data_IF_028530952301
#
_entry.id   IF_028530952301
#
_cell.length_a   1.000
_cell.length_b   1.000
_cell.length_c   1.000
_cell.angle_alpha   90.00
_cell.angle_beta   90.00
_cell.angle_gamma   90.00
#
_symmetry.space_group_name_H-M   'P 1'
#
loop_
_entity.id
_entity.type
_entity.pdbx_description
1 polymer ?
#
# COMPACT_ATOMS: atom_id res chain seq x y z
N UNK A 1 -3.37 6.07 -20.54
CA UNK A 1 -2.75 7.19 -20.49
C UNK A 1 -2.12 7.11 -18.95
N UNK A 2 -0.83 7.32 -18.37
CA UNK A 2 -0.82 7.18 -16.95
C UNK A 2 -0.77 8.76 -16.30
N UNK A 3 -1.51 8.49 -15.07
CA UNK A 3 -1.67 9.83 -14.26
C UNK A 3 -0.50 10.26 -13.79
N UNK A 4 0.31 9.38 -13.52
CA UNK A 4 1.43 9.94 -12.89
C UNK A 4 2.70 9.13 -13.63
N UNK A 5 3.80 9.68 -13.66
CA UNK A 5 5.35 8.60 -13.36
C UNK A 5 4.99 7.73 -12.73
N UNK A 6 6.01 6.33 -13.39
CA UNK A 6 5.94 5.50 -12.79
C UNK A 6 7.06 5.33 -11.61
N UNK A 7 7.00 4.86 -10.19
CA UNK A 7 8.10 4.14 -9.57
C UNK A 7 8.67 3.49 -9.74
N UNK A 8 10.08 3.15 -9.08
CA UNK A 8 11.07 2.22 -9.71
C UNK A 8 11.66 1.87 -7.99
N UNK A 9 11.47 0.84 -7.57
CA UNK A 9 11.84 -0.33 -6.57
C UNK A 9 12.89 -0.98 -6.36
N UNK A 10 13.99 -1.32 -5.77
CA UNK A 10 14.76 -2.62 -5.85
C UNK A 10 14.10 -3.55 -5.59
N UNK A 11 14.63 -5.18 -6.52
CA UNK A 11 13.90 -5.99 -6.33
C UNK A 11 14.82 -6.65 -4.60
N UNK A 12 14.15 -7.08 -3.46
CA UNK A 12 14.64 -7.85 -2.57
C UNK A 12 15.42 -9.09 -2.42
N UNK A 13 17.09 -8.91 -2.79
CA UNK A 13 18.05 -9.61 -2.91
C UNK A 13 19.12 -10.25 -2.03
N UNK A 14 18.65 -9.39 -0.66
CA UNK A 14 19.25 -9.98 0.58
C UNK A 14 18.21 -9.72 1.56
N UNK A 15 18.74 -10.22 3.00
CA UNK A 15 18.25 -10.47 3.88
C UNK A 15 17.81 -8.90 4.34
N UNK A 16 16.29 -8.68 4.54
CA UNK A 16 16.29 -7.42 5.09
C UNK A 16 15.90 -7.57 6.99
N UNK A 17 16.53 -6.38 7.63
CA UNK A 17 16.18 -6.46 9.27
C UNK A 17 15.30 -5.43 9.18
N UNK A 18 14.18 -5.62 9.66
CA UNK A 18 12.80 -4.55 9.87
C UNK A 18 12.55 -4.83 11.39
N UNK A 19 11.68 -3.58 12.00
CA UNK A 19 11.00 -4.31 12.97
C UNK A 19 9.77 -4.92 12.84
N UNK A 20 9.07 -4.49 11.24
CA UNK A 20 7.35 -4.99 10.46
C UNK A 20 8.17 -5.05 9.33
N UNK A 21 7.39 -5.83 8.96
CA UNK A 21 7.74 -6.56 7.29
C UNK A 21 6.14 -6.52 6.53
N UNK A 22 5.49 -5.69 5.85
CA UNK A 22 4.50 -5.64 5.64
C UNK A 22 4.19 -6.08 4.35
N UNK A 23 3.38 -7.10 3.68
CA UNK A 23 3.25 -8.18 2.51
C UNK A 23 2.21 -7.41 1.89
N UNK A 24 2.14 -6.93 0.97
CA UNK A 24 1.59 -6.27 -0.01
C UNK A 24 1.45 -4.72 -0.67
N UNK A 25 1.69 -4.25 -1.41
CA UNK A 25 1.96 -3.09 -1.71
C UNK A 25 0.66 -1.74 -2.63
N UNK A 26 -0.48 -2.68 -1.90
CA UNK A 26 -1.72 -1.78 -2.15
C UNK A 26 -2.30 -0.53 -1.00
N UNK A 27 -3.52 -0.25 -1.41
CA UNK A 27 -3.54 1.18 -0.17
C UNK A 27 -3.59 0.46 1.31
N UNK A 28 -3.54 -0.06 1.59
CA UNK A 28 -3.99 -0.94 3.12
C UNK A 28 -2.39 -0.69 3.41
N UNK A 29 -1.39 -1.77 2.93
CA UNK A 29 0.12 -1.89 3.46
C UNK A 29 1.14 -1.00 3.35
N UNK A 30 0.93 0.06 2.33
CA UNK A 30 0.66 1.87 1.90
C UNK A 30 0.79 2.86 3.25
N UNK A 31 -0.47 2.60 3.95
CA UNK A 31 -1.10 3.33 4.90
C UNK A 31 -0.89 2.60 5.77
N UNK A 32 -0.62 1.49 6.45
CA UNK A 32 -0.11 1.10 7.44
C UNK A 32 1.48 1.11 7.83
N UNK A 33 2.28 0.87 6.54
CA UNK A 33 3.97 1.55 6.51
C UNK A 33 3.87 2.94 7.50
N UNK A 34 2.75 3.87 6.72
CA UNK A 34 2.90 5.27 6.80
C UNK A 34 2.70 5.12 8.21
N UNK A 35 1.43 4.73 8.62
CA UNK A 35 1.08 4.86 10.27
C UNK A 35 2.38 4.65 11.49
N UNK A 36 3.01 3.10 10.73
CA UNK A 36 3.92 2.42 11.50
C UNK A 36 5.21 3.88 11.91
N UNK A 37 5.50 4.49 10.20
CA UNK A 37 6.54 5.21 10.13
C UNK A 37 6.66 6.71 10.70
N UNK A 38 5.31 6.91 11.23
CA UNK A 38 5.06 8.29 12.00
C UNK A 38 5.13 8.08 13.26
N UNK A 39 5.39 6.91 13.71
CA UNK A 39 5.59 7.01 15.21
C UNK A 39 6.96 5.51 15.37
N UNK A 40 7.84 5.72 14.37
CA UNK A 40 9.30 5.83 14.32
C UNK A 40 9.60 4.29 14.27
N UNK A 41 8.82 3.56 13.74
CA UNK A 41 8.62 2.21 13.68
C UNK A 41 9.25 1.89 12.08
N UNK A 42 10.77 1.07 11.62
CA UNK A 42 10.89 0.78 10.79
C UNK A 42 10.17 -0.42 10.46
N UNK A 43 9.74 -0.07 8.80
CA UNK A 43 9.11 -1.13 8.14
C UNK A 43 9.68 -0.86 7.03
N UNK A 44 9.50 -2.29 6.49
CA UNK A 44 9.54 -2.73 4.92
C UNK A 44 8.18 -3.47 4.36
N UNK A 45 7.71 -2.75 3.11
CA UNK A 45 6.77 -3.31 2.26
C UNK A 45 7.34 -4.37 1.00
N UNK A 46 6.44 -5.35 0.83
CA UNK A 46 7.09 -5.84 -0.08
C UNK A 46 5.67 -6.78 -0.81
N UNK A 47 5.85 -6.21 -2.21
CA UNK A 47 5.09 -6.72 -3.36
C UNK A 47 5.83 -7.57 -4.32
N UNK A 48 4.66 -8.05 -4.78
CA UNK A 48 5.21 -9.56 -5.96
C UNK A 48 5.19 -8.45 -7.10
N UNK A 49 4.12 -7.95 -7.31
CA UNK A 49 4.01 -7.03 -8.80
C UNK A 49 4.52 -5.67 -8.65
N UNK A 50 4.21 -4.60 -8.90
CA UNK A 50 4.48 -3.12 -8.75
C UNK A 50 3.24 -2.42 -7.74
N UNK A 51 3.77 -1.99 -6.68
CA UNK A 51 2.95 -1.58 -5.71
C UNK A 51 1.92 -0.35 -6.56
N UNK A 52 0.55 -1.00 -5.95
CA UNK A 52 -0.74 0.06 -6.30
C UNK A 52 -0.70 -0.59 -7.78
N UNK A 53 -0.28 -1.71 -8.10
CA UNK A 53 -0.81 -1.95 -9.70
C UNK A 53 -2.12 -2.99 -9.74
N UNK A 54 -2.79 -3.74 -8.33
CA UNK A 54 -2.96 -4.66 -8.12
C UNK A 54 -4.35 -4.44 -8.21
N UNK A 55 -5.91 -4.42 -7.34
CA UNK A 55 -6.97 -3.55 -6.90
C UNK A 55 -7.33 -2.69 -6.95
N UNK A 56 -6.35 -1.96 -6.11
CA UNK A 56 -6.58 -0.48 -6.01
C UNK A 56 -6.12 0.33 -7.29
N UNK A 57 -5.11 0.13 -8.04
CA UNK A 57 -5.08 0.67 -9.66
C UNK A 57 -5.99 0.56 -10.39
N UNK A 58 -6.80 -0.59 -10.06
CA UNK A 58 -8.14 -0.77 -10.94
C UNK A 58 -8.95 -0.06 -10.30
N UNK A 59 -9.27 0.20 -9.40
CA UNK A 59 -10.73 1.20 -8.83
C UNK A 59 -10.92 2.35 -9.63
N UNK A 60 -12.26 2.86 -9.39
CA UNK A 60 -12.26 4.56 -9.62
C UNK A 60 -12.28 5.23 -8.67
N UNK A 61 -11.70 5.06 -7.42
CA UNK A 61 -11.07 5.67 -5.96
C UNK A 61 -12.15 6.40 -5.27
N UNK A 62 -13.96 5.63 -5.71
CA UNK A 62 -14.79 6.26 -5.08
C UNK A 62 -14.65 6.07 -3.36
N UNK A 63 -14.81 7.07 -2.77
CA UNK A 63 -14.23 7.04 -1.09
C UNK A 63 -15.99 7.72 -0.94
N UNK A 64 -16.40 7.21 0.30
CA UNK A 64 -17.58 7.71 0.93
C UNK A 64 -17.40 6.93 2.34
N UNK A 65 -17.91 7.95 3.29
CA UNK A 65 -18.35 7.43 4.60
C UNK A 65 -19.62 6.49 4.59
N UNK A 66 -20.48 6.18 3.54
CA UNK A 66 -21.51 5.15 3.93
C UNK A 66 -22.50 5.53 2.50
N UNK A 67 -22.72 3.88 2.19
CA UNK A 67 -23.31 3.88 0.55
C UNK A 67 -24.65 3.11 0.98
N UNK A 68 -25.80 3.56 1.05
CA UNK A 68 -26.55 2.79 1.34
C UNK A 68 -27.05 3.23 2.80
N UNK A 69 -28.39 2.75 3.19
CA UNK A 69 -29.17 3.09 4.26
C UNK A 69 -28.51 2.48 5.50
N UNK A 70 -28.29 2.36 6.31
CA UNK A 70 -28.14 1.35 7.56
C UNK A 70 -29.77 1.12 8.33
N UNK A 71 -29.94 0.29 7.63
CA UNK A 71 -31.85 0.04 8.20
C UNK A 71 -31.38 -0.91 9.36
N UNK A 72 -31.43 -0.73 10.63
CA UNK A 72 -31.94 -1.27 11.97
C UNK A 72 -32.49 -2.85 12.15
#
# INVERSE_FOLDING_TARGET
MASTTETQYPTLNEDLKVNVAIIGGGITGISSAYMLNKEGINTAIIEAERIFQGTTGHMTAKITSQHGPIVK
#
